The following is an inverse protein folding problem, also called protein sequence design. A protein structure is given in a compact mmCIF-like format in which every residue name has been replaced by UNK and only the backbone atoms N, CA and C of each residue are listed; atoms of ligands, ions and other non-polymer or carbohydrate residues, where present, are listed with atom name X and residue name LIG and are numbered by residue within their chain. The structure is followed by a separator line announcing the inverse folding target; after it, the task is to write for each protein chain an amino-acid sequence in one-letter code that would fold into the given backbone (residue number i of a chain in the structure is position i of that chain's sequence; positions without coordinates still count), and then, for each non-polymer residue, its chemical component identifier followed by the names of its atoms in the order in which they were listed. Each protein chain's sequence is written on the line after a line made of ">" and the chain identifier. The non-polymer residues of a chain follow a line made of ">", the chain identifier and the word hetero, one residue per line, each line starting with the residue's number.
data_IF_636683057184
#
_entry.id   IF_636683057184
#
_cell.length_a   1.000
_cell.length_b   1.000
_cell.length_c   1.000
_cell.angle_alpha   90.00
_cell.angle_beta   90.00
_cell.angle_gamma   90.00
#
_symmetry.space_group_name_H-M   'P 1'
#
loop_
_entity.id
_entity.type
_entity.pdbx_description
1 polymer ?
#
# COMPACT_ATOMS: atom_id res chain seq x y z
N UNK A 1 28.57 -10.47 36.14
CA UNK A 1 27.32 -11.01 36.87
C UNK A 1 25.88 -11.17 36.76
N UNK A 2 25.51 -12.19 35.84
CA UNK A 2 24.35 -12.64 35.74
C UNK A 2 22.87 -12.34 36.86
N UNK A 3 21.71 -11.78 36.35
CA UNK A 3 20.23 -12.42 37.31
C UNK A 3 19.54 -12.10 36.52
N UNK A 4 19.14 -13.19 36.32
CA UNK A 4 17.71 -13.79 35.62
C UNK A 4 17.18 -13.83 37.11
N UNK A 5 15.59 -13.50 37.13
CA UNK A 5 14.46 -13.49 37.76
C UNK A 5 12.68 -13.90 37.16
N UNK A 6 12.35 -14.89 36.51
CA UNK A 6 11.83 -15.71 36.55
C UNK A 6 10.34 -15.29 36.73
N UNK A 7 9.18 -15.59 36.20
CA UNK A 7 8.09 -16.15 35.66
C UNK A 7 7.23 -16.56 37.11
N UNK A 8 6.27 -15.88 37.70
CA UNK A 8 4.99 -16.28 38.21
C UNK A 8 3.80 -16.91 37.66
N UNK A 9 3.46 -17.80 37.38
CA UNK A 9 2.13 -18.87 37.06
C UNK A 9 1.25 -19.10 38.37
N UNK A 10 0.12 -18.35 38.16
CA UNK A 10 -0.55 -18.88 39.53
C UNK A 10 -2.32 -19.28 38.69
N UNK A 11 -2.73 -20.39 38.77
CA UNK A 11 -3.65 -21.07 38.74
C UNK A 11 -4.73 -21.59 39.60
N UNK A 12 -5.60 -21.41 39.78
CA UNK A 12 -6.41 -21.96 40.60
C UNK A 12 -8.02 -20.83 40.53
N UNK A 13 -9.39 -22.14 40.46
CA UNK A 13 -10.07 -22.88 40.70
C UNK A 13 -11.47 -22.90 40.06
N UNK A 14 -11.39 -23.80 39.52
CA UNK A 14 -13.33 -23.91 39.41
C UNK A 14 -14.44 -24.16 40.87
N UNK A 15 -15.56 -23.84 40.58
CA UNK A 15 -17.04 -24.12 41.12
C UNK A 15 -18.18 -23.97 40.45
N UNK A 16 -18.82 -25.41 40.44
CA UNK A 16 -19.93 -25.84 39.72
C UNK A 16 -20.84 -25.04 40.11
N UNK A 17 -22.44 -25.29 39.40
CA UNK A 17 -23.71 -24.91 40.52
C UNK A 17 -24.40 -25.68 39.54
N UNK A 18 -25.22 -26.48 39.99
CA UNK A 18 -26.50 -27.58 39.09
C UNK A 18 -27.59 -27.29 39.94
N UNK A 19 -28.52 -27.60 39.05
CA UNK A 19 -29.94 -27.80 39.38
C UNK A 19 -31.55 -27.13 38.72
N UNK A 20 -32.46 -27.28 37.97
CA UNK A 20 -32.61 -28.17 37.68
C UNK A 20 -33.43 -28.56 36.87
N UNK A 21 -34.12 -29.94 36.16
CA UNK A 21 -35.09 -30.59 35.25
C UNK A 21 -36.45 -30.29 35.92
N UNK A 22 -37.26 -30.37 34.95
CA UNK A 22 -38.92 -30.32 34.80
C UNK A 22 -39.76 -29.79 34.12
N UNK A 23 -40.47 -29.95 32.99
CA UNK A 23 -40.39 -31.37 32.11
C UNK A 23 -41.58 -30.81 30.92
N UNK A 24 -42.04 -31.74 30.42
CA UNK A 24 -41.80 -31.52 28.71
C UNK A 24 -43.69 -31.12 28.49
N UNK A 25 -44.01 -30.68 27.44
CA UNK A 25 -45.39 -30.79 26.33
C UNK A 25 -44.98 -30.34 24.91
N UNK A 26 -45.40 -31.33 24.24
CA UNK A 26 -45.54 -31.65 22.73
C UNK A 26 -46.30 -30.28 21.89
N UNK A 27 -45.68 -29.58 20.81
CA UNK A 27 -47.12 -28.89 20.04
C UNK A 27 -46.64 -28.59 18.97
N UNK A 28 -47.17 -29.31 18.21
CA UNK A 28 -46.93 -29.30 16.40
C UNK A 28 -46.68 -27.12 15.47
N UNK A 29 -45.72 -27.42 14.60
CA UNK A 29 -46.24 -26.43 14.05
C UNK A 29 -45.13 -25.18 13.78
N UNK A 30 -44.88 -24.76 12.31
CA UNK A 30 -43.90 -23.96 11.73
C UNK A 30 -42.52 -23.55 11.65
N UNK A 31 -42.09 -23.80 10.60
CA UNK A 31 -40.42 -23.07 10.61
C UNK A 31 -39.96 -21.81 9.88
N UNK A 32 -39.51 -21.27 10.30
CA UNK A 32 -39.42 -20.14 10.36
C UNK A 32 -38.11 -19.65 10.39
N UNK A 33 -37.61 -19.78 8.99
CA UNK A 33 -35.56 -20.02 8.54
C UNK A 33 -35.44 -18.39 9.64
N UNK A 34 -34.71 -18.25 10.47
CA UNK A 34 -33.94 -17.22 10.58
C UNK A 34 -32.89 -16.97 9.88
N UNK A 35 -32.48 -16.73 8.54
CA UNK A 35 -31.57 -15.96 8.39
C UNK A 35 -31.32 -14.57 8.72
N UNK A 36 -29.91 -14.56 9.36
CA UNK A 36 -29.17 -13.41 9.84
C UNK A 36 -29.08 -12.75 8.31
N UNK A 37 -29.87 -11.75 8.52
CA UNK A 37 -29.96 -10.03 7.16
C UNK A 37 -28.67 -10.02 7.90
N UNK A 38 -27.53 -10.07 6.88
CA UNK A 38 -26.09 -9.15 6.89
C UNK A 38 -26.63 -7.84 6.66
N UNK A 39 -26.47 -6.81 7.22
CA UNK A 39 -26.99 -5.49 7.34
C UNK A 39 -26.37 -5.15 6.19
N UNK A 40 -26.84 -4.94 5.27
CA UNK A 40 -25.94 -3.95 4.37
C UNK A 40 -25.76 -2.61 4.86
N UNK A 41 -24.66 -2.25 4.90
CA UNK A 41 -23.63 -0.79 5.56
C UNK A 41 -24.92 0.48 4.64
N UNK A 42 -25.15 0.90 4.95
CA UNK A 42 -26.00 2.12 4.13
C UNK A 42 -25.10 3.19 4.28
N UNK A 43 -24.85 2.83 2.57
CA UNK A 43 -24.15 4.09 1.73
C UNK A 43 -24.19 5.14 2.59
N UNK A 44 -23.18 6.06 2.62
CA UNK A 44 -23.18 7.29 3.19
C UNK A 44 -22.82 8.23 2.23
N UNK A 45 -23.49 9.55 1.67
CA UNK A 45 -22.71 10.44 0.78
C UNK A 45 -21.99 10.93 1.56
N UNK A 46 -20.24 11.60 1.55
CA UNK A 46 -19.86 12.16 2.10
C UNK A 46 -20.33 13.64 2.22
N UNK A 47 -20.09 14.45 3.06
CA UNK A 47 -20.55 16.16 3.02
C UNK A 47 -20.05 16.73 4.41
N UNK A 48 -20.08 18.00 3.91
CA UNK A 48 -19.18 18.89 4.84
C UNK A 48 -17.72 19.12 4.50
N UNK A 49 -16.86 19.53 5.19
CA UNK A 49 -15.48 19.34 5.33
C UNK A 49 -15.02 18.16 4.69
N UNK A 50 -13.69 18.63 3.49
CA UNK A 50 -13.04 17.09 3.31
C UNK A 50 -12.00 17.03 3.87
N UNK A 51 -11.82 16.07 5.08
CA UNK A 51 -10.77 15.37 5.48
C UNK A 51 -9.55 15.02 4.35
N UNK A 52 -8.53 15.92 4.67
CA UNK A 52 -7.66 15.48 3.31
C UNK A 52 -6.61 14.46 3.73
N UNK A 53 -6.38 13.09 3.61
CA UNK A 53 -4.95 12.90 4.17
C UNK A 53 -4.10 12.71 3.17
N UNK A 54 -2.66 13.14 3.47
CA UNK A 54 -1.40 13.06 2.63
C UNK A 54 -0.19 11.97 3.17
N UNK A 55 0.45 11.82 2.76
CA UNK A 55 1.84 10.76 3.06
C UNK A 55 3.01 12.23 3.39
N UNK A 56 3.72 11.28 4.43
CA UNK A 56 5.16 11.66 4.77
C UNK A 56 6.21 12.69 3.97
N UNK A 57 6.78 13.32 4.10
CA UNK A 57 7.90 13.88 3.45
C UNK A 57 8.76 13.13 2.91
N UNK A 58 9.13 12.80 2.03
CA UNK A 58 10.14 11.62 1.37
C UNK A 58 9.18 10.26 1.14
N UNK A 59 8.00 10.29 1.18
CA UNK A 59 6.69 9.27 0.57
C UNK A 59 7.30 9.44 -0.93
N UNK A 60 7.66 8.07 -1.72
CA UNK A 60 7.45 8.11 -3.14
C UNK A 60 5.78 8.36 -3.49
N UNK A 61 5.03 7.66 -2.98
CA UNK A 61 3.81 7.97 -2.98
C UNK A 61 3.03 9.09 -3.72
N UNK A 62 3.48 10.00 -2.36
CA UNK A 62 3.02 11.40 -2.35
C UNK A 62 3.66 12.21 -3.92
N UNK A 63 4.67 11.93 -3.76
CA UNK A 63 5.93 12.80 -4.93
C UNK A 63 5.46 12.46 -6.57
N UNK A 64 4.65 10.97 -6.41
CA UNK A 64 4.53 10.69 -7.56
C UNK A 64 3.02 11.38 -7.98
N UNK A 65 2.27 10.90 -6.65
CA UNK A 65 0.54 11.67 -6.31
C UNK A 65 0.72 13.11 -7.34
N UNK A 66 1.51 13.84 -6.55
CA UNK A 66 1.51 15.64 -6.46
C UNK A 66 1.72 16.15 -7.95
N UNK A 67 2.73 14.91 -8.73
CA UNK A 67 3.01 15.22 -10.04
C UNK A 67 2.05 14.72 -11.23
N UNK A 68 1.45 13.84 -10.79
CA UNK A 68 0.61 12.92 -11.57
C UNK A 68 -0.75 13.61 -11.54
N UNK A 69 -0.95 14.39 -10.14
CA UNK A 69 -2.70 15.32 -10.53
C UNK A 69 -2.49 16.54 -10.76
N UNK A 70 -0.94 17.33 -11.07
CA UNK A 70 -0.30 18.77 -11.02
C UNK A 70 -0.56 19.70 -9.66
N UNK A 71 -0.39 18.75 -8.57
CA UNK A 71 -0.01 19.67 -7.52
C UNK A 71 1.15 20.30 -7.07
N UNK A 72 2.01 19.42 -7.48
CA UNK A 72 3.25 19.80 -7.80
C UNK A 72 3.76 20.75 -9.18
N UNK A 73 3.54 22.50 -8.44
CA UNK A 73 3.93 23.29 -9.89
C UNK A 73 5.23 23.94 -9.66
N UNK A 74 6.01 24.60 -11.00
CA UNK A 74 7.37 25.73 -10.44
C UNK A 74 7.02 26.63 -10.25
N UNK A 75 7.80 26.97 -9.27
CA UNK A 75 7.98 28.53 -8.50
C UNK A 75 8.44 29.47 -9.62
N UNK A 76 8.28 30.75 -9.80
CA UNK A 76 9.38 31.56 -11.00
C UNK A 76 10.87 31.14 -10.33
N UNK A 77 11.29 30.34 -10.13
CA UNK A 77 13.37 30.15 -9.92
C UNK A 77 13.31 28.80 -10.47
N UNK A 78 12.21 28.13 -10.98
CA UNK A 78 11.82 26.81 -11.71
C UNK A 78 11.75 25.29 -10.67
N UNK A 79 11.58 25.90 -9.64
CA UNK A 79 11.70 24.79 -8.29
C UNK A 79 10.29 24.33 -8.26
N UNK A 80 10.37 22.77 -7.95
CA UNK A 80 9.15 22.16 -7.73
C UNK A 80 8.60 22.67 -6.43
N UNK A 81 7.52 22.81 -6.11
CA UNK A 81 6.64 23.10 -4.96
C UNK A 81 5.85 22.63 -4.69
N UNK A 82 4.86 21.55 -3.80
CA UNK A 82 4.28 21.03 -3.41
C UNK A 82 3.17 21.77 -3.19
N UNK A 83 1.70 22.12 -3.67
CA UNK A 83 1.04 23.03 -3.24
C UNK A 83 0.09 21.99 -2.18
N UNK A 84 0.24 20.90 -1.88
CA UNK A 84 -0.78 20.34 -0.65
C UNK A 84 -1.15 21.04 0.65
N UNK A 85 -1.88 21.12 0.93
CA UNK A 85 -3.02 21.95 1.82
C UNK A 85 -2.48 21.88 2.86
N UNK A 86 -1.96 22.61 3.65
CA UNK A 86 -0.88 22.55 5.22
C UNK A 86 -2.52 21.92 5.94
N UNK A 87 -3.77 22.10 5.34
CA UNK A 87 -4.46 21.18 6.76
C UNK A 87 -4.45 19.45 6.22
N UNK A 88 -3.78 18.88 5.67
CA UNK A 88 -4.13 17.53 5.57
C UNK A 88 -3.31 16.86 6.63
N UNK A 89 -3.62 15.89 7.14
CA UNK A 89 -3.55 15.25 7.77
C UNK A 89 -2.49 14.15 7.45
N UNK A 90 -1.53 14.11 8.28
CA UNK A 90 0.14 13.57 7.23
C UNK A 90 -0.09 11.84 7.52
N UNK A 91 -0.03 11.05 6.84
CA UNK A 91 0.15 9.65 7.96
C UNK A 91 1.40 8.82 6.58
N UNK A 92 1.97 8.14 7.77
CA UNK A 92 3.86 7.67 7.63
C UNK A 92 3.35 6.20 6.41
N UNK A 93 2.39 5.79 6.13
CA UNK A 93 2.43 4.27 5.62
C UNK A 93 1.11 4.35 5.11
N UNK A 94 1.46 3.17 4.42
CA UNK A 94 0.02 2.80 3.61
C UNK A 94 -0.96 2.15 4.11
N UNK A 95 -0.88 1.63 5.29
CA UNK A 95 -1.47 0.86 6.19
C UNK A 95 -2.32 2.11 7.19
N UNK A 96 -1.46 2.66 7.75
CA UNK A 96 -2.08 4.35 8.64
C UNK A 96 -3.01 4.46 7.57
N UNK A 97 -2.56 5.13 6.27
CA UNK A 97 -3.43 5.54 5.52
C UNK A 97 -5.07 4.92 5.10
N UNK A 98 -4.79 3.50 5.22
CA UNK A 98 -6.26 2.90 4.97
C UNK A 98 -6.98 3.12 6.01
N UNK A 99 -6.37 2.77 6.92
CA UNK A 99 -7.14 3.12 8.59
C UNK A 99 -7.72 4.04 9.24
N UNK A 100 -7.12 5.22 8.51
CA UNK A 100 -7.81 6.59 9.03
C UNK A 100 -8.72 6.59 7.83
N UNK A 101 -8.33 6.31 7.07
CA UNK A 101 -9.39 6.83 5.49
C UNK A 101 -10.88 5.82 6.29
N UNK A 102 -10.56 4.37 5.97
CA UNK A 102 -11.64 3.50 7.22
C UNK A 102 -12.42 3.95 7.88
N UNK A 103 -11.92 4.82 8.90
CA UNK A 103 -12.50 5.67 10.07
C UNK A 103 -13.05 6.96 9.72
N UNK A 104 -12.63 7.32 9.07
CA UNK A 104 -13.52 8.49 8.12
C UNK A 104 -14.39 8.92 7.31
N UNK A 105 -15.75 8.94 7.80
CA UNK A 105 -16.57 9.32 6.33
C UNK A 105 -16.63 10.35 5.69
N UNK A 106 -15.68 11.28 5.76
CA UNK A 106 -15.57 12.59 5.56
C UNK A 106 -14.00 12.33 4.25
N UNK A 107 -13.10 11.46 4.57
CA UNK A 107 -11.81 11.13 4.36
C UNK A 107 -11.58 10.97 2.93
N UNK A 108 -10.45 11.02 2.41
CA UNK A 108 -10.08 11.03 1.25
C UNK A 108 -8.63 11.05 1.34
N UNK A 109 -7.83 9.74 0.59
CA UNK A 109 -6.48 9.31 0.78
C UNK A 109 -6.12 8.54 -0.54
N UNK A 110 -4.92 8.30 -0.60
CA UNK A 110 -4.36 7.79 -2.06
C UNK A 110 -3.60 6.62 -1.32
N UNK A 111 -3.47 5.31 -1.96
CA UNK A 111 -2.37 4.24 -1.55
C UNK A 111 -2.22 3.73 -3.31
N UNK A 112 -1.44 2.51 -3.09
CA UNK A 112 -0.65 1.81 -3.94
C UNK A 112 -1.79 0.85 -4.56
N UNK A 113 -2.30 0.83 -5.37
CA UNK A 113 -3.11 -0.22 -5.99
C UNK A 113 -2.93 -1.34 -5.65
N UNK A 114 -1.55 -2.21 -5.43
CA UNK A 114 -0.96 -3.33 -4.92
C UNK A 114 -1.61 -3.55 -3.68
N UNK A 115 -1.98 -2.46 -2.72
CA UNK A 115 -2.43 -2.72 -1.49
C UNK A 115 -4.28 -2.31 -1.17
N UNK A 116 -4.55 -3.02 -2.26
CA UNK A 116 -6.14 -1.70 -2.21
C UNK A 116 -7.11 -3.47 -1.57
N UNK A 117 -7.69 -3.00 -0.89
CA UNK A 117 -9.08 -4.14 -0.24
C UNK A 117 -9.93 -4.09 -0.12
N UNK A 118 -11.16 -4.16 0.45
CA UNK A 118 -12.31 -4.10 0.98
C UNK A 118 -12.65 -3.43 2.49
N UNK A 119 -11.33 -3.21 3.13
CA UNK A 119 -11.59 -1.61 3.58
C UNK A 119 -11.56 -0.31 3.78
N UNK A 120 -11.18 0.04 2.47
CA UNK A 120 -11.49 1.29 1.94
C UNK A 120 -11.86 0.71 0.31
N UNK A 121 -12.74 2.40 -0.03
CA UNK A 121 -13.71 2.45 -1.65
C UNK A 121 -12.32 2.63 -2.17
N UNK A 122 -12.33 2.48 -3.71
CA UNK A 122 -11.27 3.15 -4.46
C UNK A 122 -12.09 3.89 -5.48
N UNK A 123 -11.80 5.00 -6.09
CA UNK A 123 -12.75 5.78 -6.76
C UNK A 123 -12.07 5.62 -7.82
N UNK A 124 -13.11 5.64 -9.22
CA UNK A 124 -12.94 6.44 -10.39
C UNK A 124 -12.42 7.21 -10.58
N UNK A 125 -10.95 7.08 -11.74
CA UNK A 125 -10.55 8.88 -12.29
C UNK A 125 -10.35 8.92 -13.26
N UNK A 126 -11.04 10.01 -14.00
CA UNK A 126 -11.78 10.46 -15.27
C UNK A 126 -12.12 9.32 -16.31
N UNK A 127 -13.12 8.88 -15.18
CA UNK A 127 -14.35 8.00 -16.34
C UNK A 127 -13.47 6.49 -15.71
N UNK A 128 -12.15 5.98 -15.35
CA UNK A 128 -11.41 4.98 -15.08
C UNK A 128 -11.60 4.39 -14.08
N UNK A 129 -11.71 3.15 -13.81
CA UNK A 129 -11.55 2.42 -12.63
C UNK A 129 -9.82 1.75 -12.28
N UNK A 130 -9.99 2.22 -10.77
CA UNK A 130 -8.28 2.14 -10.42
C UNK A 130 -8.25 0.62 -11.02
N UNK A 131 -7.79 0.12 -11.63
CA UNK A 131 -7.53 -1.85 -11.96
C UNK A 131 -5.76 -2.22 -12.30
N UNK A 132 -5.42 -2.96 -12.40
CA UNK A 132 -3.99 -3.70 -13.32
C UNK A 132 -4.41 -3.53 -14.42
N UNK A 133 -5.83 -4.05 -14.90
CA UNK A 133 -6.01 -4.13 -16.22
C UNK A 133 -5.99 -2.48 -16.86
N UNK A 134 -6.80 -1.79 -16.58
CA UNK A 134 -6.87 -0.39 -16.87
C UNK A 134 -5.11 0.02 -16.80
N UNK A 135 -4.53 -0.04 -15.83
CA UNK A 135 -3.18 0.69 -15.96
C UNK A 135 -2.25 -0.16 -16.63
N UNK A 136 -2.55 -1.16 -16.81
CA UNK A 136 -1.74 -1.59 -18.25
C UNK A 136 -2.00 -1.47 -19.22
N UNK A 137 -3.42 -1.51 -19.56
CA UNK A 137 -3.92 -1.13 -21.19
C UNK A 137 -3.80 0.69 -21.30
N UNK A 138 -2.97 1.74 -20.20
CA UNK A 138 -3.38 2.69 -20.16
C UNK A 138 -4.58 3.80 -20.53
N UNK A 139 -5.81 2.87 -19.88
CA UNK A 139 -6.95 3.84 -19.35
C UNK A 139 -7.13 4.29 -18.00
N UNK A 140 -6.34 3.52 -17.36
CA UNK A 140 -6.11 4.95 -15.87
C UNK A 140 -4.49 4.91 -15.64
N UNK A 141 -4.45 6.30 -16.06
CA UNK A 141 -3.14 7.31 -16.15
C UNK A 141 -2.56 7.41 -14.83
N UNK A 142 -3.11 7.20 -13.67
CA UNK A 142 -2.54 7.41 -12.48
C UNK A 142 -1.63 6.40 -12.21
N UNK A 143 -0.35 6.12 -12.33
CA UNK A 143 0.33 4.93 -12.64
C UNK A 143 1.86 5.47 -12.64
N UNK A 144 3.28 4.81 -11.54
CA UNK A 144 4.13 5.11 -11.89
C UNK A 144 4.84 4.03 -11.55
N UNK A 145 6.15 3.82 -11.42
CA UNK A 145 7.44 2.73 -11.59
C UNK A 145 7.48 2.46 -9.84
N UNK A 146 7.77 1.02 -9.47
CA UNK A 146 8.00 0.44 -7.83
C UNK A 146 9.68 0.31 -9.16
N UNK A 147 10.46 1.12 -8.29
CA UNK A 147 12.06 0.70 -8.58
C UNK A 147 12.75 0.21 -7.02
N UNK A 148 13.71 -0.87 -7.75
CA UNK A 148 14.32 -0.88 -6.46
C UNK A 148 16.14 -0.13 -6.72
N UNK A 149 16.91 0.37 -5.98
CA UNK A 149 18.28 0.94 -6.32
C UNK A 149 18.84 0.14 -5.41
N UNK A 150 20.38 0.18 -6.10
CA UNK A 150 21.34 -0.27 -5.59
C UNK A 150 22.70 0.34 -6.04
N UNK A 151 23.59 0.02 -4.72
CA UNK A 151 25.46 0.73 -5.63
C UNK A 151 25.70 -0.48 -6.67
N UNK A 152 26.59 0.25 -7.09
CA UNK A 152 27.57 -0.75 -8.15
C UNK A 152 28.19 -1.67 -7.10
N UNK A 153 28.54 -2.85 -7.46
CA UNK A 153 28.95 -3.88 -6.95
C UNK A 153 28.19 -4.65 -5.84
N UNK A 154 26.72 -5.15 -6.14
CA UNK A 154 26.17 -5.72 -4.80
C UNK A 154 26.15 -7.26 -4.58
N UNK A 155 26.53 -7.49 -3.82
CA UNK A 155 26.79 -8.45 -3.20
C UNK A 155 26.09 -9.76 -4.40
N UNK A 156 26.98 -10.76 -4.56
CA UNK A 156 26.12 -12.01 -5.37
C UNK A 156 25.06 -12.38 -5.22
N UNK A 157 24.60 -12.59 -3.75
CA UNK A 157 23.61 -13.42 -3.05
C UNK A 157 22.37 -12.24 -3.26
N UNK A 158 22.96 -10.69 -3.29
CA UNK A 158 21.66 -9.54 -3.89
C UNK A 158 21.20 -9.40 -5.08
N UNK A 159 22.22 -9.44 -5.93
CA UNK A 159 22.35 -9.79 -7.63
C UNK A 159 21.62 -10.78 -7.95
N UNK A 160 21.34 -12.70 -6.97
CA UNK A 160 21.19 -13.20 -7.38
C UNK A 160 18.97 -13.06 -7.31
N UNK A 161 19.04 -12.33 -6.12
CA UNK A 161 17.34 -11.72 -6.18
C UNK A 161 16.95 -10.77 -6.62
N UNK A 162 17.76 -10.01 -7.08
CA UNK A 162 17.62 -8.94 -8.20
C UNK A 162 17.16 -9.73 -9.67
N UNK A 163 18.26 -10.60 -9.84
CA UNK A 163 17.83 -11.73 -11.25
C UNK A 163 16.38 -12.40 -11.57
N UNK A 164 16.25 -13.27 -9.76
CA UNK A 164 14.18 -13.67 -9.42
C UNK A 164 13.63 -12.74 -9.70
N UNK A 165 13.71 -11.26 -9.14
CA UNK A 165 12.53 -10.37 -9.19
C UNK A 165 12.35 -10.19 -10.46
N UNK A 166 13.45 -10.44 -11.67
CA UNK A 166 13.73 -9.70 -12.83
C UNK A 166 13.04 -11.56 -13.65
N UNK A 167 12.75 -12.40 -13.61
CA UNK A 167 12.55 -13.79 -13.77
C UNK A 167 11.09 -13.76 -14.32
N UNK A 168 10.70 -14.62 -15.49
CA UNK A 168 9.55 -14.91 -15.13
C UNK A 168 8.46 -15.10 -13.92
N UNK A 169 9.36 -15.72 -12.71
CA UNK A 169 8.61 -16.39 -11.75
C UNK A 169 7.95 -15.30 -11.30
N UNK A 170 9.58 -14.38 -10.50
CA UNK A 170 8.91 -12.86 -9.83
C UNK A 170 8.02 -12.27 -10.70
N UNK A 171 8.54 -12.02 -11.44
CA UNK A 171 7.27 -10.90 -12.44
C UNK A 171 5.87 -11.83 -12.07
N UNK A 172 5.83 -13.15 -11.86
CA UNK A 172 4.43 -13.58 -11.87
C UNK A 172 4.22 -13.38 -10.21
N UNK A 173 5.06 -13.46 -9.31
CA UNK A 173 4.46 -12.84 -7.66
C UNK A 173 4.38 -11.33 -8.09
N UNK A 174 4.82 -10.74 -9.00
CA UNK A 174 4.44 -9.03 -9.04
C UNK A 174 2.78 -8.93 -9.57
N UNK A 175 2.52 -9.70 -10.67
CA UNK A 175 1.32 -9.42 -11.09
C UNK A 175 0.28 -10.14 -10.05
N UNK A 176 0.68 -11.58 -9.32
CA UNK A 176 -0.36 -12.08 -8.44
C UNK A 176 -0.56 -10.77 -7.09
N UNK A 177 0.12 -9.81 -6.72
CA UNK A 177 -0.20 -9.28 -6.17
C UNK A 177 -0.61 -7.41 -6.67
N UNK A 178 -1.15 -7.69 -7.64
CA UNK A 178 -2.12 -6.69 -8.41
C UNK A 178 -1.12 -5.16 -9.09
N UNK A 179 0.44 -5.36 -8.81
CA UNK A 179 1.32 -4.72 -9.68
C UNK A 179 1.23 -5.52 -11.30
N UNK A 180 1.86 -4.34 -12.05
CA UNK A 180 1.97 -5.10 -13.55
C UNK A 180 3.64 -5.08 -14.00
N UNK A 181 3.76 -6.07 -14.23
CA UNK A 181 4.49 -6.99 -15.08
C UNK A 181 5.55 -5.97 -15.98
N UNK A 182 6.91 -5.91 -15.70
CA UNK A 182 8.02 -4.98 -16.61
C UNK A 182 9.34 -5.62 -17.67
N UNK A 183 8.91 -7.28 -17.47
CA UNK A 183 10.02 -8.00 -18.43
C UNK A 183 9.35 -8.96 -18.88
N UNK A 184 8.04 -8.85 -19.67
CA UNK A 184 7.48 -10.00 -20.82
C UNK A 184 9.16 -10.13 -21.29
N UNK A 185 9.02 -12.14 -20.89
CA UNK A 185 9.48 -12.56 -21.56
C UNK A 185 10.91 -12.97 -21.60
N UNK A 186 10.86 -12.77 -19.89
CA UNK A 186 12.37 -13.51 -18.73
C UNK A 186 12.21 -15.02 -18.66
N UNK A 187 13.07 -15.42 -18.81
CA UNK A 187 13.31 -17.22 -18.57
C UNK A 187 12.56 -16.88 -16.88
N UNK A 188 12.48 -18.40 -16.92
CA UNK A 188 11.90 -18.87 -15.34
C UNK A 188 13.25 -18.88 -14.45
N UNK A 189 13.36 -18.76 -13.43
CA UNK A 189 14.53 -18.41 -12.09
C UNK A 189 15.30 -19.73 -11.88
N UNK A 190 16.14 -20.38 -11.88
CA UNK A 190 16.76 -21.26 -11.28
C UNK A 190 17.47 -21.28 -10.16
N UNK A 191 17.41 -22.12 -8.59
CA UNK A 191 17.88 -22.40 -7.75
C UNK A 191 19.09 -21.86 -7.86
N UNK A 192 19.88 -21.17 -7.33
CA UNK A 192 21.48 -20.89 -7.50
C UNK A 192 22.52 -21.62 -6.46
N UNK A 193 21.41 -21.67 -5.18
CA UNK A 193 22.45 -22.40 -4.35
C UNK A 193 23.39 -21.05 -3.21
N UNK A 194 22.46 -19.80 -3.51
CA UNK A 194 23.91 -19.03 -2.69
C UNK A 194 23.28 -19.07 -1.77
N UNK A 195 23.93 -19.11 -0.49
CA UNK A 195 23.84 -18.45 0.93
C UNK A 195 24.21 -17.13 1.36
N UNK A 196 23.74 -16.58 2.61
CA UNK A 196 23.87 -14.99 3.05
C UNK A 196 22.68 -14.00 3.62
N UNK A 197 23.09 -13.00 3.50
CA UNK A 197 22.09 -12.36 4.05
C UNK A 197 22.07 -10.97 3.02
N UNK A 198 20.49 -10.34 2.72
CA UNK A 198 19.96 -9.38 1.98
C UNK A 198 19.27 -8.67 3.01
N UNK A 199 19.92 -7.21 2.98
CA UNK A 199 18.70 -6.18 3.87
C UNK A 199 18.41 -5.33 2.68
N UNK A 200 17.07 -5.08 2.81
CA UNK A 200 16.24 -4.56 1.99
C UNK A 200 15.37 -3.11 2.59
N UNK A 201 15.06 -2.08 2.36
CA UNK A 201 14.49 -1.25 2.70
C UNK A 201 14.05 0.12 2.46
N UNK A 202 13.31 0.78 2.60
CA UNK A 202 12.35 1.69 1.96
C UNK A 202 10.70 1.95 1.75
N UNK A 203 10.30 2.41 0.73
CA UNK A 203 8.85 2.67 0.33
C UNK A 203 7.87 1.33 1.47
N UNK A 204 7.05 2.00 1.80
CA UNK A 204 5.81 1.07 2.62
C UNK A 204 4.73 0.68 0.90
N UNK A 205 4.76 1.66 0.42
CA UNK A 205 4.06 1.24 -1.15
C UNK A 205 4.87 -0.11 -1.43
N UNK A 206 6.10 -0.09 -2.09
CA UNK A 206 6.18 -1.62 -2.40
C UNK A 206 6.60 -2.93 -1.02
N UNK A 207 7.01 -2.43 -0.16
CA UNK A 207 6.91 -3.43 1.00
C UNK A 207 6.16 -5.11 0.49
N UNK A 208 4.73 -4.75 0.66
CA UNK A 208 3.69 -5.80 0.08
C UNK A 208 4.36 -6.99 -0.70
N UNK A 209 4.46 -6.39 -1.97
CA UNK A 209 4.97 -7.10 -3.36
C UNK A 209 6.70 -7.15 -2.88
N UNK A 210 7.39 -6.97 -2.16
CA UNK A 210 8.87 -7.53 -1.89
C UNK A 210 8.83 -8.40 -0.72
N UNK A 211 8.01 -8.27 0.15
CA UNK A 211 7.72 -9.36 1.27
C UNK A 211 7.51 -10.74 0.22
N UNK A 212 6.51 -10.68 -0.44
CA UNK A 212 6.22 -12.03 -1.39
C UNK A 212 6.84 -12.24 -2.26
N UNK A 213 7.93 -11.49 -3.27
CA UNK A 213 9.12 -11.88 -4.08
C UNK A 213 10.05 -12.45 -2.79
N UNK A 214 10.44 -12.27 -1.53
CA UNK A 214 11.17 -12.51 -0.73
C UNK A 214 10.93 -13.71 -0.51
N UNK A 215 9.38 -14.17 0.21
CA UNK A 215 8.94 -15.45 0.24
C UNK A 215 9.15 -16.60 -0.81
N UNK A 216 8.77 -16.19 -2.00
CA UNK A 216 9.24 -17.24 -2.98
C UNK A 216 10.59 -17.27 -3.40
N UNK A 217 11.27 -16.60 -3.53
CA UNK A 217 12.83 -16.23 -3.69
C UNK A 217 13.22 -17.68 -2.56
N UNK A 218 12.57 -16.79 -1.21
CA UNK A 218 13.15 -18.14 -0.02
C UNK A 218 12.84 -19.99 -0.17
N UNK A 219 11.71 -19.48 -0.74
CA UNK A 219 11.03 -21.27 -0.72
C UNK A 219 12.31 -22.18 -1.93
N UNK A 220 12.66 -21.27 -3.19
CA UNK A 220 13.97 -21.74 -4.04
C UNK A 220 15.39 -21.69 -3.09
N UNK A 221 15.53 -21.00 -2.08
CA UNK A 221 17.14 -20.69 -1.75
C UNK A 221 16.76 -20.53 -0.22
N UNK A 222 16.77 -21.24 0.31
CA UNK A 222 16.38 -21.58 1.68
C UNK A 222 17.71 -21.30 2.72
N UNK A 223 18.80 -21.24 2.42
CA UNK A 223 19.99 -20.65 2.88
C UNK A 223 19.89 -19.11 2.62
N UNK A 224 18.96 -18.16 1.89
CA UNK A 224 19.38 -17.14 2.12
C UNK A 224 18.05 -16.33 3.35
N UNK A 225 19.07 -15.39 4.06
CA UNK A 225 18.25 -14.63 4.81
C UNK A 225 17.74 -13.67 4.33
N UNK A 226 16.74 -12.95 4.32
CA UNK A 226 16.04 -11.36 3.57
C UNK A 226 15.66 -10.94 4.94
N UNK A 227 16.08 -9.85 4.89
CA UNK A 227 15.58 -8.82 5.77
C UNK A 227 14.90 -7.68 5.31
N UNK A 228 12.90 -7.28 5.48
CA UNK A 228 12.82 -6.20 4.70
C UNK A 228 12.13 -5.63 6.01
N UNK A 229 12.96 -3.75 5.80
CA UNK A 229 12.99 -2.78 6.47
C UNK A 229 12.02 -1.99 6.10
N UNK A 230 10.52 -1.50 6.50
CA UNK A 230 9.47 -0.80 5.76
C UNK A 230 10.19 0.80 6.04
N UNK A 231 10.03 1.56 5.66
CA UNK A 231 10.15 3.12 5.87
C UNK A 231 9.45 4.26 4.52
N UNK A 232 10.02 5.14 4.65
CA UNK A 232 10.02 5.92 2.88
C UNK A 232 11.04 5.93 2.07
N UNK A 233 10.61 6.19 0.37
CA UNK A 233 11.36 5.81 -0.66
C UNK A 233 12.80 6.35 -0.28
N UNK A 234 12.54 8.11 0.47
CA UNK A 234 13.86 8.55 0.32
C UNK A 234 14.67 8.27 1.39
N UNK A 235 14.33 7.70 2.14
CA UNK A 235 15.10 7.11 3.57
C UNK A 235 15.93 5.50 2.60
N UNK A 236 14.79 4.89 1.66
CA UNK A 236 15.31 3.54 1.08
C UNK A 236 16.70 3.92 -0.22
N UNK A 237 16.70 5.06 -0.18
CA UNK A 237 17.71 5.50 -1.35
C UNK A 237 18.50 5.73 -0.63
N UNK A 238 18.58 6.81 0.71
CA UNK A 238 19.79 7.25 1.61
C UNK A 238 20.49 6.11 2.01
N UNK A 239 19.83 4.91 2.73
CA UNK A 239 20.04 3.87 3.19
C UNK A 239 20.83 2.54 2.37
N UNK A 240 20.52 2.80 0.74
CA UNK A 240 21.57 1.89 -0.19
C UNK A 240 22.56 2.87 -0.19
N UNK A 241 22.42 4.03 -0.75
CA UNK A 241 23.54 5.09 -1.32
C UNK A 241 24.47 4.92 -0.08
N UNK A 242 24.25 4.79 1.54
CA UNK A 242 25.15 4.73 2.70
C UNK A 242 25.79 3.27 3.04
N UNK A 243 24.88 2.51 1.71
CA UNK A 243 25.52 1.12 2.58
C UNK A 243 24.92 0.38 3.92
N UNK A 244 24.08 0.64 3.70
CA UNK A 244 23.54 0.09 5.47
C UNK A 244 22.16 -0.77 4.78
N UNK A 245 21.61 -0.84 3.58
CA UNK A 245 20.77 -1.86 2.86
C UNK A 245 22.08 -2.45 2.22
N UNK A 246 21.40 -3.15 1.47
CA UNK A 246 21.87 -4.02 0.09
C UNK A 246 20.68 -3.17 -1.07
N UNK A 247 19.45 -2.93 -0.94
CA UNK A 247 18.45 -3.07 -1.89
C UNK A 247 17.70 -1.58 -0.95
N UNK A 248 17.48 -0.41 -1.76
CA UNK A 248 16.59 0.81 -1.25
C UNK A 248 15.12 -0.14 -2.38
N UNK A 249 14.12 0.17 -1.65
CA UNK A 249 12.56 0.33 -2.74
C UNK A 249 12.13 1.89 -2.42
N UNK A 250 11.73 2.26 -3.71
CA UNK A 250 11.46 3.49 -4.03
C UNK A 250 10.25 3.32 -4.69
N UNK A 251 9.46 3.85 -4.38
CA UNK A 251 7.55 3.70 -5.45
C UNK A 251 7.77 4.98 -6.32
N UNK A 252 8.33 5.63 -7.06
CA UNK A 252 8.04 7.08 -8.08
C UNK A 252 9.79 6.44 -8.90
N UNK A 253 9.78 7.89 -9.63
CA UNK A 253 10.84 7.90 -10.20
C UNK A 253 12.24 8.39 -9.02
N UNK A 254 13.55 7.85 -9.34
CA UNK A 254 14.25 8.41 -8.65
C UNK A 254 14.51 10.27 -8.73
N UNK A 255 14.59 11.01 -7.61
CA UNK A 255 14.94 12.46 -7.59
C UNK A 255 16.37 12.47 -8.59
N UNK A 256 16.46 13.85 -9.03
CA UNK A 256 17.98 14.78 -9.22
C UNK A 256 18.75 14.55 -8.45
N UNK A 257 18.56 14.52 -7.38
CA UNK A 257 19.24 14.55 -6.18
C UNK A 257 19.64 13.75 -5.64
N UNK A 258 18.45 12.21 -5.48
CA UNK A 258 19.17 10.92 -5.49
C UNK A 258 20.07 10.27 -6.56
N UNK A 259 21.75 10.52 -5.96
CA UNK A 259 22.61 9.73 -6.87
C UNK A 259 23.52 9.26 -6.31
N UNK A 260 24.27 8.29 -7.25
CA UNK A 260 25.01 6.92 -6.27
C UNK A 260 24.75 6.09 -6.31
N UNK A 261 23.51 5.66 -6.85
CA UNK A 261 22.52 4.40 -6.90
C UNK A 261 22.22 4.51 -8.33
N UNK A 262 21.75 3.19 -8.58
CA UNK A 262 20.84 2.53 -9.89
C UNK A 262 19.72 1.94 -9.47
N UNK A 263 18.68 2.86 -9.98
CA UNK A 263 17.35 2.05 -9.92
C UNK A 263 17.47 1.24 -11.44
N UNK A 264 16.41 0.23 -11.03
CA UNK A 264 15.72 -0.81 -11.97
C UNK A 264 14.56 -1.29 -11.55
N UNK A 265 13.31 -0.79 -12.61
CA UNK A 265 12.40 -0.59 -12.95
C UNK A 265 11.68 -2.44 -12.47
N UNK A 266 10.88 -2.83 -11.50
CA UNK A 266 10.80 -4.09 -11.10
C UNK A 266 9.14 -3.93 -11.43
N UNK A 267 8.51 -3.57 -11.62
CA UNK A 267 7.02 -3.51 -11.66
C UNK A 267 6.52 -1.64 -12.10
N UNK A 268 5.39 -1.65 -12.53
CA UNK A 268 4.50 -1.03 -12.38
C UNK A 268 3.53 -0.72 -11.52
N UNK A 269 2.95 0.07 -10.76
CA UNK A 269 2.39 0.27 -9.38
C UNK A 269 1.06 1.45 -10.18
N UNK A 270 -0.53 1.07 -9.73
CA UNK A 270 -1.34 2.58 -10.27
C UNK A 270 -1.34 2.79 -8.74
N UNK A 271 -1.58 4.34 -8.69
CA UNK A 271 -1.90 4.83 -7.37
C UNK A 271 -3.93 4.73 -7.40
N UNK A 272 -4.25 4.34 -5.97
CA UNK A 272 -5.57 4.66 -6.25
C UNK A 272 -5.97 5.57 -5.26
N UNK A 273 -6.98 6.50 -5.60
CA UNK A 273 -7.35 7.44 -5.13
C UNK A 273 -8.71 6.63 -3.65
N UNK A 274 -8.79 7.03 -2.71
CA UNK A 274 -9.56 6.13 -1.93
C UNK A 274 -10.21 7.02 -0.57
N UNK A 275 -11.61 6.68 -0.59
CA UNK A 275 -12.28 6.71 -0.03
C UNK A 275 -12.66 6.14 1.23
N UNK A 276 -13.84 6.61 1.97
CA UNK A 276 -14.39 5.41 3.04
C UNK A 276 -15.39 4.67 2.51
N UNK A 277 -15.14 3.37 3.07
CA UNK A 277 -15.67 2.17 2.24
C UNK A 277 -17.62 2.49 2.14
N UNK A 278 -17.97 3.07 3.29
CA UNK A 278 -19.28 3.25 3.20
C UNK A 278 -19.92 4.80 2.12
N UNK A 279 -18.31 5.21 1.40
CA UNK A 279 -18.85 6.40 0.95
C UNK A 279 -20.00 6.34 -0.45
N UNK A 280 -20.68 6.88 -0.64
CA UNK A 280 -21.87 6.95 -1.95
C UNK A 280 -21.28 7.50 -2.98
N UNK A 281 -19.79 7.72 -3.06
CA UNK A 281 -19.26 8.64 -4.52
C UNK A 281 -17.85 7.34 -4.92
N UNK A 282 -18.68 7.67 -6.40
CA UNK A 282 -17.83 6.60 -7.22
C UNK A 282 -16.88 6.97 -8.06
N UNK A 283 -16.53 7.97 -8.19
CA UNK A 283 -15.73 8.61 -9.15
C UNK A 283 -15.05 10.38 -9.18
N UNK A 284 -13.85 10.67 -9.46
CA UNK A 284 -13.70 12.21 -9.36
C UNK A 284 -13.22 12.26 -10.82
N UNK A 285 -12.85 13.38 -10.79
CA UNK A 285 -11.61 14.43 -12.64
C UNK A 285 -10.53 14.26 -11.70
N UNK A 286 -9.53 14.31 -12.80
CA UNK A 286 -8.08 14.99 -11.72
C UNK A 286 -8.33 16.30 -11.49
N UNK A 287 -8.93 16.57 -12.04
CA UNK A 287 -9.12 18.73 -11.58
C UNK A 287 -9.90 18.23 -10.16
N UNK A 288 -10.85 17.66 -10.03
CA UNK A 288 -11.22 17.63 -8.69
C UNK A 288 -10.41 17.43 -7.48
N UNK A 289 -9.79 16.24 -7.95
CA UNK A 289 -8.64 15.66 -7.23
C UNK A 289 -7.44 16.64 -6.54
N UNK A 290 -7.14 17.56 -7.46
CA UNK A 290 -6.06 18.57 -7.71
C UNK A 290 -6.71 19.68 -6.83
N UNK A 291 -8.13 20.35 -6.92
CA UNK A 291 -8.78 21.09 -6.31
C UNK A 291 -8.93 20.55 -4.40
N UNK A 292 -9.21 19.47 -4.60
CA UNK A 292 -9.17 19.08 -3.10
C UNK A 292 -7.72 19.15 -2.49
N UNK A 293 -6.61 18.65 -2.86
CA UNK A 293 -5.34 18.60 -2.67
C UNK A 293 -4.55 19.73 -2.06
N UNK A 294 -4.92 20.58 -3.24
CA UNK A 294 -4.81 22.46 -3.03
C UNK A 294 -5.52 23.27 -1.99
N UNK A 295 -6.37 22.69 -1.46
CA UNK A 295 -7.27 23.10 -0.61
C UNK A 295 -8.07 24.38 -1.14
N UNK A 296 -8.70 24.44 -2.63
CA UNK A 296 -9.65 24.80 -3.51
C UNK A 296 -11.02 24.73 -3.54
N UNK A 297 -10.92 23.11 -3.41
CA UNK A 297 -11.93 22.65 -3.08
C UNK A 297 -12.19 21.80 -1.15
N UNK A 298 -12.72 22.63 -0.27
CA UNK A 298 -12.84 22.34 0.97
C UNK A 298 -14.13 21.39 1.60
N UNK A 299 -14.95 21.78 0.41
CA UNK A 299 -16.26 20.46 1.12
C UNK A 299 -16.60 19.86 -0.11
N UNK A 300 -17.65 18.39 0.18
CA UNK A 300 -17.69 17.40 -0.42
C UNK A 300 -18.71 17.88 -1.73
N UNK A 301 -19.37 19.28 -0.91
CA UNK A 301 -20.47 20.39 -2.12
C UNK A 301 -19.59 20.69 -2.78
N UNK A 302 -18.57 21.44 -2.99
CA UNK A 302 -17.53 21.92 -3.46
C UNK A 302 -17.53 20.98 -4.76
N UNK A 303 -17.02 19.43 -4.12
CA UNK A 303 -16.33 18.64 -5.28
C UNK A 303 -17.48 18.18 -6.41
N UNK A 304 -18.60 17.65 -5.23
CA UNK A 304 -19.41 16.83 -6.42
C UNK A 304 -20.85 17.66 -6.35
N UNK A 305 -21.28 19.07 -7.01
CA UNK A 305 -22.33 19.95 -6.54
C UNK A 305 -23.66 18.96 -6.67
N UNK A 306 -24.59 19.32 -6.03
CA UNK A 306 -26.12 18.43 -6.49
C UNK A 306 -26.59 18.83 -7.39
N UNK A 307 -27.02 18.25 -8.15
CA UNK A 307 -27.78 18.66 -9.88
C UNK A 307 -28.83 19.50 -9.21
#
# INVERSE_FOLDING_TARGET
>A
MKKRLAMAVSAAVLALGLFGLFGCASGNGDGASGATDGGASASTSPSGEVSVYSREDGSGTRGAFIELFGIEEKDANGDKVDLTTPTAAITNATSVMMTSVAGDANAIGYISLGSLNNTVKALSIDGAEATAENVKSGTYKVARPFNIVTKDGVSDVAQDFIDYIMSSDGQKVVEENGCISVADNAGSYKASGKSGKIVIAGSSSVTPVMEKLAEAYKALNPDVAIEVNQSDSTTGVNMATEGTCDIGMVSRELKDSESGVKATVIAQDGIAVIVNPDASIDELTSDQVKGIYTGELTTWEDVVPSA
#
